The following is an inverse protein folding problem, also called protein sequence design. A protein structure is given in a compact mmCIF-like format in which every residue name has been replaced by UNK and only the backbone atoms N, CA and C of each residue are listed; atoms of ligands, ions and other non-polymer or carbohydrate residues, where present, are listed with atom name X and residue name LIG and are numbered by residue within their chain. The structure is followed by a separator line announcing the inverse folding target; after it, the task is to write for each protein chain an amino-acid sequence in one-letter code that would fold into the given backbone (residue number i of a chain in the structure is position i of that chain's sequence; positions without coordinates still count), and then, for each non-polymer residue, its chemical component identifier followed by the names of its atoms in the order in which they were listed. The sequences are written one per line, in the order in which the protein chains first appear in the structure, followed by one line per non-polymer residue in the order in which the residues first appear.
data_IF_230312771040
#
_entry.id   IF_230312771040
#
_cell.length_a   1.000
_cell.length_b   1.000
_cell.length_c   1.000
_cell.angle_alpha   90.00
_cell.angle_beta   90.00
_cell.angle_gamma   90.00
#
_symmetry.space_group_name_H-M   'P 1'
#
loop_
_entity.id
_entity.type
_entity.pdbx_description
1 polymer ?
#
# COMPACT_ATOMS: atom_id res chain seq x y z
N UNK A 1 5.05 -39.50 47.10
CA UNK A 1 4.59 -37.91 46.95
C UNK A 1 4.25 -37.01 46.17
N UNK A 2 3.95 -36.73 45.07
CA UNK A 2 4.44 -36.39 43.24
C UNK A 2 4.63 -35.07 43.22
N UNK A 3 5.53 -35.53 42.09
CA UNK A 3 6.56 -34.03 41.76
C UNK A 3 5.59 -33.07 40.71
N UNK A 4 5.48 -32.12 41.14
CA UNK A 4 5.21 -31.02 39.99
C UNK A 4 6.16 -30.01 39.90
N UNK A 5 6.97 -30.12 38.70
CA UNK A 5 7.95 -29.76 37.86
C UNK A 5 7.20 -28.36 37.01
N UNK A 6 7.25 -26.95 37.61
CA UNK A 6 6.74 -25.90 36.87
C UNK A 6 7.24 -26.30 35.17
N UNK A 7 6.44 -26.19 34.29
CA UNK A 7 6.77 -26.40 33.00
C UNK A 7 6.75 -24.86 32.77
N UNK A 8 7.85 -24.52 32.42
CA UNK A 8 8.59 -22.80 32.12
C UNK A 8 7.56 -22.78 30.16
N UNK A 9 7.16 -22.07 29.91
CA UNK A 9 7.51 -21.06 28.46
C UNK A 9 8.37 -20.04 28.15
N UNK A 10 9.76 -20.21 28.02
CA UNK A 10 10.44 -19.29 27.46
C UNK A 10 9.77 -18.98 26.01
N UNK A 11 9.23 -18.02 25.67
CA UNK A 11 8.97 -18.03 24.17
C UNK A 11 10.45 -16.77 24.07
N UNK A 12 11.33 -17.42 23.67
CA UNK A 12 12.46 -17.08 22.27
C UNK A 12 12.80 -15.86 21.76
N UNK A 13 13.90 -15.29 22.39
CA UNK A 13 14.28 -14.56 21.09
C UNK A 13 14.63 -15.18 20.26
N UNK A 14 14.12 -14.63 18.94
CA UNK A 14 14.24 -15.08 17.54
C UNK A 14 12.67 -15.25 16.78
N UNK A 15 11.78 -16.09 17.41
CA UNK A 15 10.67 -15.82 16.29
C UNK A 15 10.66 -14.55 15.38
N UNK A 16 10.98 -14.47 14.37
CA UNK A 16 10.44 -13.60 13.63
C UNK A 16 8.87 -13.48 13.59
N UNK A 17 8.13 -12.58 14.27
CA UNK A 17 6.71 -12.70 14.25
C UNK A 17 6.36 -12.23 12.59
N UNK A 18 5.70 -13.42 12.28
CA UNK A 18 5.22 -13.94 10.97
C UNK A 18 4.52 -12.27 10.31
N UNK A 19 5.42 -11.72 9.85
CA UNK A 19 4.83 -9.81 9.62
C UNK A 19 3.37 -10.44 8.16
N UNK A 20 2.59 -9.63 8.76
CA UNK A 20 1.34 -10.11 7.98
C UNK A 20 1.46 -9.58 6.21
N UNK A 21 0.36 -10.33 5.98
CA UNK A 21 0.01 -9.61 4.82
C UNK A 21 0.24 -8.25 4.03
N UNK A 22 -0.75 -7.85 5.21
CA UNK A 22 -0.95 -6.02 5.02
C UNK A 22 0.37 -5.51 6.05
N UNK A 23 1.56 -5.96 6.85
CA UNK A 23 2.41 -5.30 6.74
C UNK A 23 3.10 -4.94 5.62
N UNK A 24 3.19 -6.52 5.21
CA UNK A 24 4.47 -6.56 3.97
C UNK A 24 3.75 -5.77 2.22
N UNK A 25 2.43 -5.48 2.34
CA UNK A 25 2.27 -4.82 1.42
C UNK A 25 2.31 -2.75 1.78
N UNK A 26 2.42 -2.52 3.17
CA UNK A 26 2.26 -1.09 3.64
C UNK A 26 4.11 -0.95 3.66
N UNK A 27 4.81 -2.41 4.07
CA UNK A 27 6.51 -1.84 3.80
C UNK A 27 6.65 -1.46 2.39
N UNK A 28 6.00 -1.97 1.08
CA UNK A 28 6.56 -2.08 -0.16
C UNK A 28 6.29 -1.07 -0.28
N UNK A 29 4.86 -0.49 -0.08
CA UNK A 29 4.99 0.82 -0.63
C UNK A 29 5.43 2.28 -0.01
N UNK A 30 5.63 1.95 1.37
CA UNK A 30 6.55 2.65 1.87
C UNK A 30 7.91 2.90 1.22
N UNK A 31 9.07 1.97 0.95
CA UNK A 31 9.82 1.64 -0.02
C UNK A 31 9.09 2.59 -1.71
N UNK A 32 8.00 2.31 -1.97
CA UNK A 32 8.09 2.46 -3.68
C UNK A 32 8.08 4.15 -3.02
N UNK A 33 7.22 5.13 -2.13
CA UNK A 33 7.11 6.29 -1.70
C UNK A 33 8.22 6.81 -1.93
N UNK A 34 8.89 6.64 -0.93
CA UNK A 34 10.59 6.77 -0.63
C UNK A 34 11.55 7.42 -2.26
N UNK A 35 11.19 6.18 -3.09
CA UNK A 35 11.97 6.18 -4.39
C UNK A 35 11.13 6.86 -5.47
N UNK A 36 10.24 7.13 -5.28
CA UNK A 36 9.67 7.77 -6.19
C UNK A 36 9.48 9.42 -5.83
N UNK A 37 9.65 9.60 -4.69
CA UNK A 37 9.77 11.18 -3.91
C UNK A 37 11.78 11.39 -4.67
N UNK A 38 12.46 10.69 -4.06
CA UNK A 38 13.86 10.56 -4.67
C UNK A 38 14.15 10.56 -6.35
N UNK A 39 13.05 10.00 -7.04
CA UNK A 39 13.02 10.40 -8.70
C UNK A 39 12.55 11.55 -8.73
N UNK A 40 11.59 12.28 -8.70
CA UNK A 40 10.86 13.51 -8.58
C UNK A 40 11.75 14.33 -8.58
N UNK A 41 12.54 14.46 -7.27
CA UNK A 41 14.10 15.65 -6.99
C UNK A 41 14.72 15.52 -7.66
N UNK A 42 15.21 14.47 -8.46
CA UNK A 42 16.32 14.02 -9.50
C UNK A 42 15.20 14.71 -11.07
N UNK A 43 13.99 14.90 -10.58
CA UNK A 43 13.28 15.58 -12.28
C UNK A 43 13.17 14.24 -13.29
N UNK A 44 13.45 13.10 -13.16
CA UNK A 44 13.10 11.68 -13.19
C UNK A 44 11.35 11.19 -13.11
N UNK A 45 10.50 11.97 -13.72
CA UNK A 45 9.07 12.13 -13.58
C UNK A 45 8.42 11.06 -13.74
N UNK A 46 9.22 10.31 -15.04
CA UNK A 46 8.36 9.06 -16.04
C UNK A 46 8.46 7.98 -14.41
N UNK A 47 9.64 8.02 -13.96
CA UNK A 47 10.23 7.04 -12.81
C UNK A 47 9.20 7.23 -11.42
N UNK A 48 9.32 8.62 -11.27
CA UNK A 48 8.28 9.27 -10.16
C UNK A 48 7.00 8.80 -10.20
N UNK A 49 6.37 8.53 -11.49
CA UNK A 49 5.02 8.41 -11.51
C UNK A 49 4.80 6.78 -11.47
N UNK A 50 5.64 6.02 -12.35
CA UNK A 50 5.64 4.79 -12.06
C UNK A 50 5.55 3.97 -10.54
N UNK A 51 6.38 4.51 -9.80
CA UNK A 51 6.76 4.33 -8.15
C UNK A 51 5.98 4.50 -7.12
N UNK A 52 5.24 5.94 -7.29
CA UNK A 52 3.87 6.61 -6.36
C UNK A 52 2.51 5.58 -7.19
N UNK A 53 2.71 5.29 -8.35
CA UNK A 53 1.57 4.72 -9.06
C UNK A 53 1.74 2.94 -7.81
N UNK A 54 2.91 2.19 -8.37
CA UNK A 54 2.73 0.83 -7.32
C UNK A 54 2.95 1.16 -6.15
N UNK A 55 3.34 2.88 -5.62
CA UNK A 55 2.68 2.75 -3.72
C UNK A 55 1.38 2.46 -3.81
N UNK A 56 0.79 3.20 -4.50
CA UNK A 56 -1.05 3.59 -4.15
C UNK A 56 -1.31 1.74 -4.48
N UNK A 57 -0.62 0.92 -5.34
CA UNK A 57 -1.50 -0.53 -5.63
C UNK A 57 -0.70 -1.51 -4.42
N UNK A 58 0.15 -1.34 -4.18
CA UNK A 58 0.36 -1.76 -2.52
C UNK A 58 -0.51 -1.41 -1.48
N UNK A 59 -0.13 -0.11 -1.09
CA UNK A 59 -1.65 0.62 -0.42
C UNK A 59 -2.88 0.03 -0.43
N UNK A 60 -3.07 -0.32 -1.37
CA UNK A 60 -4.85 -0.79 -1.87
C UNK A 60 -4.39 -2.67 -1.40
N UNK A 61 -3.38 -2.91 -1.90
CA UNK A 61 -3.24 -4.66 -1.45
C UNK A 61 -3.06 -4.78 0.13
N UNK A 62 -2.56 -3.13 0.63
CA UNK A 62 -2.98 -3.65 2.13
C UNK A 62 -4.22 -3.43 2.61
N UNK A 63 -5.04 -2.70 2.09
CA UNK A 63 -6.97 -2.43 2.34
C UNK A 63 -7.51 -3.58 2.34
N UNK A 64 -7.22 -4.11 0.64
CA UNK A 64 -8.13 -5.52 0.34
C UNK A 64 -7.67 -6.52 1.41
N UNK A 65 -6.05 -6.75 1.82
CA UNK A 65 -5.81 -7.89 2.84
C UNK A 65 -6.71 -7.97 3.86
N UNK A 66 -7.00 -7.21 4.73
CA UNK A 66 -7.83 -7.08 5.78
C UNK A 66 -9.06 -6.67 5.33
N UNK A 67 -9.67 -6.52 4.39
CA UNK A 67 -11.52 -6.35 4.42
C UNK A 67 -11.86 -7.47 4.35
N UNK A 68 -12.87 -7.83 5.24
CA UNK A 68 -13.70 -9.27 5.55
C UNK A 68 -14.46 -9.69 4.07
N UNK A 69 -15.22 -7.96 3.93
CA UNK A 69 -15.49 -8.46 2.11
C UNK A 69 -15.00 -8.80 1.59
N UNK A 70 -13.62 -9.09 1.21
CA UNK A 70 -12.64 -9.36 0.01
C UNK A 70 -12.48 -10.68 0.33
N UNK A 71 -12.38 -11.08 1.66
CA UNK A 71 -11.89 -12.42 1.83
C UNK A 71 -12.97 -13.57 2.09
N UNK A 72 -14.03 -12.90 1.97
CA UNK A 72 -15.26 -14.19 2.03
C UNK A 72 -16.04 -14.55 0.27
N UNK A 73 -15.72 -12.77 -0.49
CA UNK A 73 -16.07 -12.79 -1.75
C UNK A 73 -15.62 -14.25 -2.67
N UNK A 74 -16.09 -15.02 -2.89
CA UNK A 74 -16.19 -16.05 -4.38
C UNK A 74 -15.29 -15.89 -5.79
N UNK A 75 -16.04 -14.65 -5.77
CA UNK A 75 -15.57 -13.86 -7.33
C UNK A 75 -15.00 -12.25 -7.23
N UNK A 76 -13.80 -11.93 -7.34
CA UNK A 76 -13.45 -11.05 -7.28
C UNK A 76 -13.41 -10.11 -8.77
N UNK A 77 -12.99 -8.57 -8.76
CA UNK A 77 -12.96 -7.98 -10.30
C UNK A 77 -11.87 -8.21 -10.20
N UNK A 78 -11.10 -8.04 -11.61
CA UNK A 78 -9.30 -8.49 -12.04
C UNK A 78 -8.64 -7.02 -11.68
N UNK A 79 -9.47 -5.86 -11.85
CA UNK A 79 -8.53 -4.56 -11.68
C UNK A 79 -8.74 -4.61 -9.86
N UNK A 80 -7.13 -3.74 -9.34
CA UNK A 80 -6.82 -3.65 -8.03
C UNK A 80 -8.17 -2.14 -7.91
N UNK A 81 -8.43 -1.22 -8.18
CA UNK A 81 -9.18 -0.75 -7.89
C UNK A 81 -10.71 -0.67 -7.17
N UNK A 82 -11.09 -1.49 -8.71
CA UNK A 82 -12.69 -2.04 -8.22
C UNK A 82 -12.67 -2.63 -7.20
N UNK A 83 -11.78 -4.09 -6.84
CA UNK A 83 -11.41 -4.70 -5.86
C UNK A 83 -11.60 -3.46 -4.38
N UNK A 84 -10.98 -2.42 -4.74
CA UNK A 84 -10.85 -1.75 -3.22
C UNK A 84 -12.15 -0.96 -3.31
N UNK A 85 -12.88 -0.65 -4.06
CA UNK A 85 -14.01 0.28 -4.16
C UNK A 85 -14.77 -0.86 -3.26
N UNK A 86 -14.79 -1.99 -3.08
CA UNK A 86 -15.79 -3.06 -2.24
C UNK A 86 -14.90 -2.95 -0.95
N UNK A 87 -14.29 -2.20 -0.35
CA UNK A 87 -14.20 -2.47 1.03
C UNK A 87 -14.44 -1.04 1.98
N UNK A 88 -15.78 -0.38 1.00
CA UNK A 88 -16.29 0.29 1.70
C UNK A 88 -16.04 1.93 1.10
N UNK A 89 -16.82 3.22 1.57
CA UNK A 89 -16.56 4.56 1.10
C UNK A 89 -14.79 5.10 0.88
N UNK A 90 -14.29 4.77 1.75
CA UNK A 90 -12.74 5.02 2.00
C UNK A 90 -12.30 4.35 0.70
N UNK A 91 -12.34 3.10 0.35
CA UNK A 91 -11.94 2.45 -0.61
C UNK A 91 -12.72 2.54 -2.45
N UNK A 92 -13.29 3.19 -2.03
CA UNK A 92 -14.73 3.63 -3.41
C UNK A 92 -13.66 5.30 -3.63
N UNK A 93 -13.60 6.06 -2.44
CA UNK A 93 -12.92 7.11 -2.71
C UNK A 93 -11.46 7.12 -2.97
N UNK A 94 -10.38 6.40 -2.85
CA UNK A 94 -9.53 6.27 -3.27
C UNK A 94 -9.34 5.14 -4.67
N UNK A 95 -10.19 4.34 -5.14
CA UNK A 95 -10.21 3.78 -6.13
C UNK A 95 -10.20 4.79 -7.48
N UNK A 96 -11.73 5.40 -6.93
CA UNK A 96 -11.94 6.67 -8.05
C UNK A 96 -10.81 7.73 -8.53
N UNK A 97 -9.89 8.03 -7.49
CA UNK A 97 -8.71 8.56 -7.45
C UNK A 97 -7.70 8.16 -8.84
N UNK A 98 -7.15 6.89 -7.84
CA UNK A 98 -6.20 6.16 -8.96
C UNK A 98 -6.51 5.87 -10.13
N UNK A 99 -8.13 5.44 -10.17
CA UNK A 99 -8.22 5.07 -11.73
C UNK A 99 -8.31 6.17 -12.57
N UNK A 100 -8.31 7.33 -12.26
CA UNK A 100 -7.70 8.57 -13.15
C UNK A 100 -6.56 9.07 -13.66
N UNK A 101 -6.10 8.04 -12.92
CA UNK A 101 -3.96 8.19 -13.49
C UNK A 101 -3.91 6.61 -14.38
N UNK A 102 -4.80 5.62 -14.27
CA UNK A 102 -4.24 4.20 -14.87
C UNK A 102 -3.86 4.94 -16.24
N UNK A 103 -4.20 5.82 -17.22
CA UNK A 103 -4.15 6.14 -18.22
C UNK A 103 -2.92 6.65 -18.55
N UNK A 104 -2.73 7.72 -18.31
CA UNK A 104 -1.60 8.22 -18.28
C UNK A 104 -0.34 7.28 -17.62
N UNK A 105 -0.39 6.88 -16.65
CA UNK A 105 0.57 5.80 -16.23
C UNK A 105 0.89 5.16 -17.46
N UNK A 106 -0.39 4.28 -17.75
CA UNK A 106 -0.23 3.32 -18.85
C UNK A 106 0.51 3.55 -19.85
N UNK A 107 0.31 4.97 -20.46
CA UNK A 107 1.63 5.66 -21.46
C UNK A 107 2.94 5.88 -20.79
N UNK A 108 3.18 6.06 -19.60
CA UNK A 108 4.34 5.93 -19.61
C UNK A 108 4.87 4.30 -18.93
N UNK A 109 4.57 3.81 -18.71
CA UNK A 109 5.06 2.40 -18.42
C UNK A 109 5.28 1.53 -19.90
N UNK A 110 4.04 2.10 -21.39
CA UNK A 110 4.97 1.43 -21.98
C UNK A 110 5.48 2.45 -22.99
N UNK A 111 6.39 3.55 -22.57
CA UNK A 111 7.84 4.11 -23.37
C UNK A 111 6.47 5.25 -24.35
N UNK A 112 5.27 5.24 -24.11
CA UNK A 112 4.97 6.25 -25.20
C UNK A 112 5.05 7.74 -24.73
N UNK A 113 4.75 7.84 -23.00
CA UNK A 113 5.15 9.18 -22.99
C UNK A 113 6.52 9.35 -21.89
N UNK A 114 6.82 9.98 -22.04
CA UNK A 114 8.68 10.02 -21.03
C UNK A 114 8.73 10.92 -20.57
N UNK A 115 8.07 11.96 -20.54
CA UNK A 115 7.82 13.12 -19.40
C UNK A 115 6.68 13.58 -19.10
N UNK A 116 6.17 12.56 -18.49
CA UNK A 116 4.80 13.22 -17.91
C UNK A 116 5.09 14.74 -16.98
N UNK A 117 4.03 15.26 -17.02
CA UNK A 117 3.84 16.49 -16.18
C UNK A 117 4.10 16.40 -14.91
N UNK A 118 5.08 17.24 -14.28
CA UNK A 118 5.44 17.71 -12.82
C UNK A 118 4.50 17.69 -12.06
N UNK A 119 3.48 18.57 -12.37
CA UNK A 119 2.38 19.06 -11.39
C UNK A 119 1.58 17.64 -11.23
N UNK A 120 1.23 17.00 -12.44
CA UNK A 120 0.47 15.47 -12.20
C UNK A 120 1.29 14.33 -11.68
N UNK A 121 2.17 14.78 -11.69
CA UNK A 121 3.51 13.51 -10.97
C UNK A 121 3.23 13.88 -9.22
N UNK A 122 3.30 15.30 -8.97
CA UNK A 122 3.65 15.42 -7.74
C UNK A 122 1.98 15.74 -7.90
N UNK A 123 1.33 15.51 -8.15
CA UNK A 123 -0.48 15.03 -7.38
C UNK A 123 -0.35 13.54 -7.41
N UNK A 124 0.13 12.88 -7.89
CA UNK A 124 0.19 11.40 -7.68
C UNK A 124 0.66 11.38 -6.66
N UNK A 125 1.95 11.69 -5.99
CA UNK A 125 2.61 11.26 -4.95
C UNK A 125 1.97 12.04 -3.73
N UNK A 126 1.03 12.95 -3.92
CA UNK A 126 0.76 13.72 -2.73
C UNK A 126 -0.60 12.68 -2.64
N UNK A 127 -1.31 12.13 -3.65
CA UNK A 127 -2.74 11.17 -3.54
C UNK A 127 -2.26 9.83 -2.62
N UNK A 128 -0.68 9.61 -3.47
CA UNK A 128 -0.02 7.63 -2.43
C UNK A 128 -0.20 7.94 -1.37
N UNK A 129 0.83 8.96 -1.13
CA UNK A 129 1.04 9.51 0.85
C UNK A 129 0.02 9.64 1.73
N UNK A 130 -0.95 10.09 0.55
CA UNK A 130 -2.37 10.16 1.66
C UNK A 130 -2.80 9.07 1.96
N UNK A 131 -3.17 8.57 0.90
CA UNK A 131 -3.43 7.21 1.32
C UNK A 131 -2.57 6.02 2.12
N UNK A 132 -2.02 6.13 1.43
CA UNK A 132 -0.72 5.15 2.21
C UNK A 132 -0.79 5.47 4.38
N UNK A 133 -0.94 6.92 4.23
CA UNK A 133 -0.50 7.37 6.12
C UNK A 133 -1.89 6.91 6.13
N UNK A 134 -3.43 7.05 5.76
CA UNK A 134 -4.42 6.35 5.81
C UNK A 134 -4.84 4.92 6.43
N UNK A 135 -3.76 4.17 5.49
CA UNK A 135 -3.92 3.09 5.65
C UNK A 135 -2.53 2.58 6.90
N UNK A 136 -2.26 3.48 7.46
CA UNK A 136 -1.52 2.82 8.62
C UNK A 136 -2.70 2.64 9.92
N UNK A 137 -2.05 1.59 10.41
CA UNK A 137 -2.52 1.78 11.82
C UNK A 137 -2.47 2.82 12.21
N UNK A 138 -3.84 4.11 12.90
CA UNK A 138 -3.99 4.81 14.09
C UNK A 138 -3.21 4.15 15.13
N UNK A 139 -1.53 4.64 15.27
CA UNK A 139 -0.54 4.34 16.36
C UNK A 139 -1.11 4.22 17.08
N UNK A 140 -1.24 3.23 18.55
CA UNK A 140 -1.14 2.86 19.69
C UNK A 140 -0.95 4.42 20.23
N UNK A 141 -1.25 5.36 20.43
CA UNK A 141 -0.94 6.64 21.54
C UNK A 141 -0.08 6.15 22.51
N UNK A 142 1.28 5.76 22.46
CA UNK A 142 1.74 5.56 23.92
C UNK A 142 1.88 6.92 24.37
N UNK A 143 0.73 7.17 25.53
CA UNK A 143 0.45 7.93 26.78
C UNK A 143 1.56 7.43 27.28
N UNK A 144 2.50 8.25 27.54
CA UNK A 144 3.78 8.08 28.77
C UNK A 144 4.07 9.79 29.12
#
# INVERSE_FOLDING_TARGET
MNSVISATTNEVYGARVRQSKRDQFLETADGCLTYAYERFEEGACDEAMEYAYRAALRTAGAVCSDSPVIQKRKRLPSSAWKKLALTGKGGERWANVFESFSRERGRVASGIEHMPPADRVAQLLEQAEQFYLEALPAGNGVAA
#
